data_IF_073888598728
#
_entry.id   IF_073888598728
#
_cell.length_a   1.000
_cell.length_b   1.000
_cell.length_c   1.000
_cell.angle_alpha   90.00
_cell.angle_beta   90.00
_cell.angle_gamma   90.00
#
_symmetry.space_group_name_H-M   'P 1'
#
loop_
_entity.id
_entity.type
_entity.pdbx_description
1 polymer ?
#
# COMPACT_ATOMS: atom_id res chain seq x y z
N UNK A 1 26.97 13.49 8.23
CA UNK A 1 26.23 12.29 9.13
C UNK A 1 26.04 11.20 8.29
N UNK A 2 26.22 9.63 8.00
CA UNK A 2 25.64 8.39 7.21
C UNK A 2 23.82 8.41 7.86
N UNK A 3 22.72 8.55 7.42
CA UNK A 3 22.05 8.14 7.97
C UNK A 3 21.56 7.24 8.24
N UNK A 4 21.53 6.93 9.57
CA UNK A 4 21.21 5.52 9.91
C UNK A 4 19.78 4.48 9.02
N UNK A 5 19.84 3.32 8.91
CA UNK A 5 19.32 2.49 7.92
C UNK A 5 17.71 2.26 9.34
N UNK A 6 17.00 2.61 8.61
CA UNK A 6 15.50 2.34 9.50
C UNK A 6 15.03 0.85 9.24
N UNK A 7 15.82 -0.26 9.86
CA UNK A 7 15.51 -1.19 9.65
C UNK A 7 13.72 -1.90 9.57
N UNK A 8 13.13 -1.23 10.53
CA UNK A 8 12.35 -1.89 11.28
C UNK A 8 10.66 -0.82 10.03
N UNK A 9 11.16 0.25 8.95
CA UNK A 9 10.48 0.38 8.39
C UNK A 9 10.64 -0.33 6.91
N UNK A 10 11.62 -1.05 6.37
CA UNK A 10 12.40 -2.08 5.28
C UNK A 10 11.41 -2.89 5.52
N UNK A 11 11.40 -4.04 7.08
CA UNK A 11 10.71 -4.70 7.58
C UNK A 11 9.26 -4.62 7.50
N UNK A 12 8.88 -3.76 8.06
CA UNK A 12 7.13 -3.12 7.89
C UNK A 12 6.70 -3.25 5.98
N UNK A 13 7.44 -2.79 4.93
CA UNK A 13 7.45 -2.72 3.83
C UNK A 13 7.51 -4.29 2.98
N UNK A 14 8.17 -5.12 3.58
CA UNK A 14 8.42 -6.46 3.03
C UNK A 14 7.18 -7.10 3.62
N UNK A 15 6.88 -6.93 4.75
CA UNK A 15 5.56 -7.81 5.92
C UNK A 15 4.40 -7.25 4.96
N UNK A 16 4.32 -5.84 4.27
CA UNK A 16 3.09 -4.77 3.32
C UNK A 16 3.16 -5.64 2.11
N UNK A 17 4.51 -5.76 1.48
CA UNK A 17 4.37 -6.10 -0.17
C UNK A 17 3.90 -7.95 0.08
N UNK A 18 3.99 -8.99 1.02
CA UNK A 18 3.66 -10.21 1.07
C UNK A 18 2.03 -10.02 1.42
N UNK A 19 1.60 -9.22 2.01
CA UNK A 19 0.26 -8.79 2.63
C UNK A 19 -0.97 -8.37 0.96
N UNK A 20 -0.22 -7.48 0.10
CA UNK A 20 -0.40 -7.09 -0.92
C UNK A 20 -0.38 -8.42 -1.98
N UNK A 21 0.29 -9.51 -1.75
CA UNK A 21 0.70 -10.74 -2.67
C UNK A 21 -0.64 -11.54 -2.34
N UNK A 22 -0.73 -11.42 -0.93
CA UNK A 22 -2.13 -12.78 -0.46
C UNK A 22 -3.30 -11.89 -0.78
N UNK A 23 -3.45 -10.33 -0.73
CA UNK A 23 -4.70 -9.62 -1.25
C UNK A 23 -5.19 -10.14 -2.70
N UNK A 24 -3.61 -10.14 -3.54
CA UNK A 24 -4.38 -10.51 -4.75
C UNK A 24 -4.60 -11.96 -5.11
N UNK A 25 -3.64 -12.63 -4.68
CA UNK A 25 -4.05 -14.39 -4.26
C UNK A 25 -5.42 -14.31 -3.90
N UNK A 26 -5.79 -13.69 -3.46
CA UNK A 26 -7.61 -13.88 -2.60
C UNK A 26 -8.39 -13.26 -3.98
N UNK A 27 -8.12 -12.26 -4.71
CA UNK A 27 -9.07 -12.03 -5.18
C UNK A 27 -9.84 -12.79 -6.26
N UNK A 28 -8.83 -14.14 -6.72
CA UNK A 28 -9.48 -14.99 -7.26
C UNK A 28 -10.52 -15.92 -7.31
N UNK A 29 -10.62 -15.98 -5.69
CA UNK A 29 -11.11 -16.94 -4.58
C UNK A 29 -12.22 -16.58 -4.00
N UNK A 30 -12.45 -14.78 -4.47
CA UNK A 30 -13.38 -14.26 -3.54
C UNK A 30 -15.01 -13.98 -4.82
N UNK A 31 -16.01 -13.72 -3.84
CA UNK A 31 -17.62 -13.48 -4.53
C UNK A 31 -17.36 -12.47 -4.99
N UNK A 32 -17.07 -12.31 -6.32
CA UNK A 32 -17.01 -11.14 -7.46
C UNK A 32 -15.96 -10.21 -7.11
N UNK A 33 -15.10 -9.75 -8.61
CA UNK A 33 -14.38 -8.57 -7.88
C UNK A 33 -13.49 -8.71 -9.51
N UNK A 34 -13.26 -7.77 -10.04
CA UNK A 34 -12.83 -7.62 -11.49
C UNK A 34 -11.05 -8.31 -11.20
N UNK A 35 -11.05 -9.19 -11.05
CA UNK A 35 -9.75 -10.43 -11.15
C UNK A 35 -10.09 -11.06 -12.41
N UNK A 36 -8.71 -10.86 -13.09
CA UNK A 36 -8.74 -11.51 -14.39
C UNK A 36 -8.87 -13.13 -14.62
N UNK A 37 -8.59 -13.92 -13.83
CA UNK A 37 -8.98 -15.25 -13.49
C UNK A 37 -10.33 -15.63 -12.47
N UNK A 38 -10.90 -16.79 -13.00
CA UNK A 38 -11.91 -17.32 -11.81
C UNK A 38 -11.28 -18.82 -12.20
N UNK A 39 -11.87 -19.31 -10.93
CA UNK A 39 -11.64 -21.06 -10.59
C UNK A 39 -13.06 -21.77 -11.56
N UNK A 40 -12.44 -22.26 -12.71
CA UNK A 40 -13.62 -22.85 -13.23
C UNK A 40 -14.24 -24.04 -12.28
N UNK A 41 -13.84 -24.28 -10.71
CA UNK A 41 -14.44 -24.86 -10.05
C UNK A 41 -15.01 -24.02 -9.06
N UNK A 42 -16.24 -23.96 -9.00
CA UNK A 42 -17.18 -23.15 -7.79
C UNK A 42 -17.11 -23.29 -6.79
N UNK A 43 -16.75 -24.60 -6.09
CA UNK A 43 -16.46 -25.23 -4.94
C UNK A 43 -14.85 -24.52 -4.38
N UNK A 44 -14.24 -23.97 -5.09
CA UNK A 44 -13.15 -23.12 -4.67
C UNK A 44 -13.17 -21.41 -4.46
N UNK A 45 -14.42 -21.29 -4.73
CA UNK A 45 -14.87 -20.02 -4.09
C UNK A 45 -15.06 -19.63 -2.13
N UNK A 46 -14.50 -18.73 -1.65
CA UNK A 46 -14.56 -18.31 -0.53
C UNK A 46 -15.33 -17.22 0.16
N UNK A 47 -16.59 -17.09 -0.02
CA UNK A 47 -17.46 -15.65 0.49
C UNK A 47 -16.88 -14.45 1.29
N UNK A 48 -16.36 -15.45 2.44
CA UNK A 48 -16.18 -14.44 3.63
C UNK A 48 -14.89 -14.10 3.46
N UNK A 49 -13.41 -14.04 2.10
CA UNK A 49 -12.92 -13.70 2.18
C UNK A 49 -12.44 -11.86 1.88
N UNK A 50 -13.86 -11.50 1.78
CA UNK A 50 -14.02 -10.04 1.66
C UNK A 50 -13.72 -9.11 2.56
N UNK A 51 -14.04 -9.40 3.55
CA UNK A 51 -13.36 -9.29 5.08
C UNK A 51 -12.21 -8.94 5.24
N UNK A 52 -11.18 -9.55 4.40
CA UNK A 52 -9.59 -9.88 4.37
C UNK A 52 -9.68 -8.72 3.47
N UNK A 53 -10.35 -8.50 2.32
CA UNK A 53 -9.80 -7.50 1.09
C UNK A 53 -10.73 -6.17 1.80
N UNK A 54 -11.45 -6.06 2.46
CA UNK A 54 -12.01 -4.83 2.70
C UNK A 54 -10.99 -4.07 4.07
N UNK A 55 -10.50 -5.15 5.10
CA UNK A 55 -9.67 -4.54 5.59
C UNK A 55 -8.35 -4.25 5.18
N UNK A 56 -7.55 -5.09 4.65
CA UNK A 56 -6.46 -4.69 4.14
C UNK A 56 -6.39 -3.51 3.04
N UNK A 57 -7.49 -3.46 2.02
CA UNK A 57 -7.62 -2.49 1.39
C UNK A 57 -7.74 -0.75 2.38
N UNK A 58 -8.42 -1.04 3.48
CA UNK A 58 -8.41 -0.04 4.35
C UNK A 58 -7.20 0.68 4.73
N UNK A 59 -6.38 0.20 4.95
CA UNK A 59 -4.69 0.52 5.62
C UNK A 59 -3.72 0.44 4.24
N UNK A 60 -3.44 -0.22 3.94
CA UNK A 60 -2.00 -0.96 3.43
C UNK A 60 -1.81 0.16 1.97
N UNK A 61 -2.27 0.27 1.30
CA UNK A 61 -1.95 1.09 0.54
C UNK A 61 -1.55 2.57 0.95
N UNK A 62 -2.79 3.24 2.04
CA UNK A 62 -2.51 4.18 2.92
C UNK A 62 -0.99 4.20 3.69
N UNK A 63 -0.87 2.95 4.31
CA UNK A 63 0.34 3.35 4.65
C UNK A 63 1.53 3.01 4.09
N UNK A 64 1.70 2.73 2.57
CA UNK A 64 2.44 2.24 1.98
C UNK A 64 3.21 3.90 1.04
N UNK A 65 1.92 4.70 1.14
CA UNK A 65 2.08 6.35 0.83
C UNK A 65 2.80 7.09 1.94
N UNK A 66 2.39 6.39 2.95
CA UNK A 66 2.75 7.55 4.48
C UNK A 66 3.99 7.13 4.27
N UNK A 67 5.08 6.21 4.34
CA UNK A 67 6.01 5.70 4.65
C UNK A 67 6.69 6.23 3.15
N UNK A 68 6.42 6.41 2.07
CA UNK A 68 6.98 6.55 1.21
C UNK A 68 7.35 8.16 1.11
N UNK A 69 5.68 8.59 1.70
CA UNK A 69 6.19 10.71 2.12
C UNK A 69 7.19 10.95 2.90
N UNK A 70 7.32 9.82 3.77
CA UNK A 70 8.60 9.93 5.07
C UNK A 70 10.35 10.30 4.42
N UNK A 71 10.02 9.62 3.35
CA UNK A 71 11.11 9.57 2.95
C UNK A 71 11.33 10.62 1.86
N UNK A 72 10.50 11.03 1.29
CA UNK A 72 10.30 12.35 0.04
C UNK A 72 11.53 13.32 0.56
N UNK A 73 11.00 14.00 2.19
CA UNK A 73 11.83 15.46 2.04
C UNK A 73 13.30 15.20 2.67
N UNK A 74 13.88 14.52 3.17
CA UNK A 74 15.22 13.94 3.40
C UNK A 74 16.02 13.99 2.05
N UNK A 75 15.34 12.72 1.36
CA UNK A 75 15.78 12.45 -0.25
C UNK A 75 15.79 13.86 -1.07
N UNK A 76 14.76 14.16 -1.02
CA UNK A 76 14.83 16.06 -1.48
C UNK A 76 15.84 16.47 -1.36
N UNK A 77 15.75 17.53 0.21
CA UNK A 77 16.85 18.09 0.95
C UNK A 77 18.38 17.79 0.34
N UNK A 78 18.49 16.70 0.71
CA UNK A 78 19.92 15.97 0.24
C UNK A 78 20.23 16.16 -1.44
N UNK A 79 19.27 15.69 -2.38
CA UNK A 79 20.05 15.21 -3.83
C UNK A 79 19.83 17.14 -3.97
N UNK A 80 19.04 17.85 -4.01
CA UNK A 80 18.57 18.72 -5.13
C UNK A 80 17.17 18.37 -5.61
N UNK A 81 16.08 19.67 -6.30
CA UNK A 81 15.68 18.95 -7.47
C UNK A 81 15.64 18.56 -8.37
N UNK A 82 16.61 18.79 -8.98
CA UNK A 82 17.02 18.31 -10.38
C UNK A 82 17.24 16.42 -10.26
N UNK A 83 18.31 16.08 -9.22
CA UNK A 83 18.76 14.93 -9.08
C UNK A 83 18.17 14.26 -8.52
N UNK A 84 16.93 14.53 -7.19
CA UNK A 84 15.71 14.07 -6.98
C UNK A 84 14.44 13.29 -8.26
N UNK A 85 14.03 14.19 -8.95
CA UNK A 85 13.12 14.16 -9.57
C UNK A 85 13.93 12.95 -11.04
N UNK A 86 15.19 13.37 -11.27
CA UNK A 86 15.79 12.36 -12.47
C UNK A 86 15.80 10.73 -11.29
N UNK A 87 16.09 10.68 -10.13
CA UNK A 87 15.60 9.13 -9.61
C UNK A 87 14.84 8.98 -9.95
N UNK A 88 13.60 10.07 -9.59
CA UNK A 88 12.23 9.45 -9.10
C UNK A 88 11.72 8.75 -10.52
N UNK A 89 11.75 9.39 -11.32
CA UNK A 89 11.37 9.30 -12.63
C UNK A 89 12.46 8.06 -13.23
N UNK A 90 13.22 7.44 -12.81
CA UNK A 90 14.41 6.04 -13.33
C UNK A 90 13.77 5.10 -12.83
N UNK A 91 13.21 5.42 -11.25
CA UNK A 91 12.72 4.35 -10.41
C UNK A 91 11.59 4.06 -10.37
N UNK A 92 10.69 5.00 -10.36
CA UNK A 92 9.29 4.72 -10.32
C UNK A 92 8.85 4.89 -12.20
N UNK A 93 9.33 5.98 -12.78
CA UNK A 93 8.57 6.24 -14.14
C UNK A 93 8.81 4.84 -15.00
N UNK A 94 10.59 4.44 -15.40
CA UNK A 94 10.73 3.34 -15.96
C UNK A 94 9.77 2.28 -15.56
N UNK A 95 9.82 1.51 -14.79
CA UNK A 95 8.98 0.30 -14.63
C UNK A 95 8.06 0.36 -14.45
N UNK A 96 7.00 1.52 -14.14
CA UNK A 96 5.86 1.87 -14.69
C UNK A 96 5.31 1.84 -16.22
N UNK A 97 6.36 2.21 -16.74
CA UNK A 97 5.85 2.05 -18.39
C UNK A 97 5.94 0.97 -18.95
N UNK A 98 7.18 0.44 -18.02
CA UNK A 98 7.37 -1.18 -18.39
C UNK A 98 6.05 -1.74 -18.46
N UNK A 99 6.06 -2.30 -17.12
CA UNK A 99 5.14 -3.29 -16.25
C UNK A 99 3.75 -2.47 -17.04
N UNK A 100 3.55 -1.14 -16.99
CA UNK A 100 1.82 -0.85 -17.14
C UNK A 100 1.98 -0.84 -18.94
N UNK A 101 2.31 -0.99 -19.99
CA UNK A 101 2.77 -1.15 -21.03
C UNK A 101 2.48 -2.43 -21.22
N UNK A 102 3.14 -3.01 -20.84
CA UNK A 102 2.82 -4.54 -20.75
C UNK A 102 1.65 -5.20 -20.31
N UNK A 103 1.13 -4.88 -19.42
CA UNK A 103 -0.21 -5.05 -19.03
C UNK A 103 -1.57 -4.65 -19.98
N UNK A 104 -1.01 -3.20 -20.28
CA UNK A 104 -1.73 -2.27 -21.38
C UNK A 104 -2.13 -3.62 -22.66
N UNK A 105 -0.79 -3.71 -22.79
CA UNK A 105 -0.95 -5.04 -24.40
C UNK A 105 -1.40 -6.11 -23.88
N UNK A 106 -1.33 -6.81 -23.02
CA UNK A 106 -1.85 -7.80 -22.95
C UNK A 106 -3.46 -7.93 -22.42
N UNK A 107 -3.88 -6.78 -21.72
CA UNK A 107 -5.49 -6.22 -22.01
C UNK A 107 -5.83 -5.94 -22.76
N UNK A 108 -5.31 -5.75 -24.20
CA UNK A 108 -6.02 -4.87 -25.47
C UNK A 108 -6.53 -3.09 -25.13
N UNK A 109 -6.35 -3.13 -23.76
CA UNK A 109 -6.53 -1.59 -23.77
C UNK A 109 -5.69 -0.81 -22.26
N UNK A 110 -5.66 0.77 -22.09
CA UNK A 110 -4.96 0.94 -20.88
C UNK A 110 -5.42 0.98 -19.64
N UNK A 111 -4.55 0.30 -19.48
CA UNK A 111 -4.33 -0.94 -17.96
C UNK A 111 -3.36 -0.99 -17.11
N UNK A 112 -2.81 -0.30 -16.40
CA UNK A 112 -1.69 -0.50 -15.39
C UNK A 112 -1.81 -1.18 -14.60
N UNK A 113 -3.31 -1.99 -14.23
CA UNK A 113 -3.06 -3.17 -12.90
C UNK A 113 -2.51 -2.85 -11.52
N UNK A 114 -1.88 -3.51 -10.77
CA UNK A 114 -1.21 -2.71 -9.49
C UNK A 114 -0.44 -1.65 -10.03
N UNK A 115 0.23 -1.26 -10.91
CA UNK A 115 0.99 -0.08 -11.27
C UNK A 115 0.69 1.02 -11.10
N UNK A 116 -0.77 1.45 -10.79
CA UNK A 116 -1.60 2.84 -10.44
C UNK A 116 -0.88 3.24 -9.38
N UNK A 117 -0.07 2.52 -8.13
CA UNK A 117 0.17 3.13 -6.79
C UNK A 117 1.55 3.61 -7.59
N UNK A 118 2.54 2.86 -8.13
CA UNK A 118 3.59 3.60 -8.38
C UNK A 118 3.66 5.15 -9.45
N UNK A 119 2.72 4.91 -10.31
CA UNK A 119 2.24 6.08 -10.86
C UNK A 119 1.31 7.24 -10.02
N UNK A 120 0.87 6.89 -9.28
CA UNK A 120 0.60 7.96 -8.11
C UNK A 120 1.72 8.57 -7.10
N UNK A 121 2.84 7.57 -6.78
CA UNK A 121 3.39 7.88 -5.71
C UNK A 121 4.43 8.76 -6.97
N UNK A 122 5.10 9.04 -7.90
CA UNK A 122 5.75 9.33 -8.92
C UNK A 122 4.86 10.96 -9.12
N UNK A 123 3.84 10.69 -9.16
CA UNK A 123 3.04 11.85 -9.36
C UNK A 123 3.16 12.98 -8.16
N UNK A 124 3.03 12.18 -6.81
CA UNK A 124 3.14 13.24 -5.88
C UNK A 124 4.22 13.40 -5.32
N UNK A 125 5.39 12.78 -5.88
CA UNK A 125 6.57 12.85 -5.51
C UNK A 125 7.43 14.14 -6.70
N UNK A 126 6.91 14.18 -7.81
CA UNK A 126 6.74 15.01 -8.57
C UNK A 126 5.67 16.69 -8.22
N UNK A 127 5.02 16.58 -7.92
CA UNK A 127 4.10 17.48 -7.04
C UNK A 127 4.94 18.15 -5.90
N UNK A 128 5.58 17.45 -5.09
CA UNK A 128 6.00 17.62 -3.80
C UNK A 128 7.35 18.64 -4.32
N UNK A 129 8.17 17.88 -5.18
CA UNK A 129 9.35 18.84 -5.67
C UNK A 129 9.15 20.34 -6.51
N UNK A 130 7.62 20.30 -7.39
CA UNK A 130 7.08 21.53 -7.92
C UNK A 130 7.23 22.26 -6.75
N UNK A 131 6.25 22.17 -5.66
CA UNK A 131 6.07 22.51 -4.59
C UNK A 131 7.30 23.60 -3.74
N UNK A 132 8.44 22.54 -3.74
CA UNK A 132 9.93 22.84 -3.33
C UNK A 132 10.57 23.92 -3.81
N UNK A 133 10.26 23.90 -5.20
CA UNK A 133 10.94 24.95 -6.21
C UNK A 133 10.25 26.34 -5.67
N UNK A 134 9.11 26.73 -5.40
CA UNK A 134 8.64 27.80 -5.21
C UNK A 134 8.35 28.08 -3.50
N UNK A 135 8.31 27.06 -2.45
CA UNK A 135 7.86 26.83 -0.98
C UNK A 135 9.11 26.46 -0.35
N UNK A 136 9.44 27.40 0.76
CA UNK A 136 10.74 26.79 1.61
C UNK A 136 9.88 25.85 2.73
N UNK A 137 11.01 25.04 3.10
CA UNK A 137 10.71 23.48 3.99
C UNK A 137 9.81 24.18 4.91
N UNK A 138 8.31 23.57 5.22
CA UNK A 138 7.99 23.25 6.58
C UNK A 138 9.05 23.41 7.90
N UNK A 139 8.89 24.25 8.15
CA UNK A 139 9.72 24.69 9.61
C UNK A 139 9.38 23.78 10.91
N UNK A 140 10.58 23.47 11.37
CA UNK A 140 10.60 22.27 12.16
C UNK A 140 9.57 22.63 13.61
N UNK A 141 8.67 21.99 13.47
CA UNK A 141 7.80 21.94 14.72
C UNK A 141 8.01 21.19 15.91
N UNK A 142 7.84 21.42 16.96
CA UNK A 142 7.73 20.09 18.21
C UNK A 142 6.36 19.50 18.89
N UNK A 143 5.88 19.32 17.29
CA UNK A 143 4.25 18.63 17.71
C UNK A 143 5.00 16.94 17.53
N UNK A 144 4.15 16.41 18.48
CA UNK A 144 4.29 15.17 18.52
C UNK A 144 2.83 14.50 17.66
N UNK A 145 2.71 13.32 17.61
CA UNK A 145 1.35 12.47 17.47
C UNK A 145 0.70 12.43 18.71
N UNK A 146 -0.53 12.62 18.83
CA UNK A 146 -1.53 12.35 19.68
C UNK A 146 -2.57 11.63 19.29
N UNK A 147 -3.88 11.26 20.00
CA UNK A 147 -5.02 10.13 19.91
C UNK A 147 -5.99 10.81 19.28
N UNK A 148 -5.86 12.26 19.98
CA UNK A 148 -6.90 13.06 19.59
C UNK A 148 -6.94 13.56 18.03
N UNK A 149 -5.52 13.99 17.99
CA UNK A 149 -4.78 14.26 16.84
C UNK A 149 -4.89 13.41 15.92
N UNK A 150 -5.27 12.15 15.98
CA UNK A 150 -5.10 10.86 14.87
C UNK A 150 -6.58 10.32 14.46
N UNK A 151 -7.17 11.03 15.20
CA UNK A 151 -8.87 10.93 15.15
C UNK A 151 -9.43 11.94 14.28
N UNK A 152 -8.74 12.72 14.91
CA UNK A 152 -9.28 14.23 14.08
C UNK A 152 -8.70 14.02 12.21
N UNK A 153 -7.64 13.55 12.21
CA UNK A 153 -6.68 13.57 10.71
C UNK A 153 -8.02 12.43 10.23
N UNK A 154 -8.31 10.67 10.97
CA UNK A 154 -9.02 9.91 10.37
C UNK A 154 -10.54 10.50 10.02
N UNK A 155 -11.28 11.55 11.15
CA UNK A 155 -12.34 12.10 10.67
C UNK A 155 -12.80 13.09 9.36
N UNK A 156 -11.55 13.98 9.20
CA UNK A 156 -12.04 14.77 8.64
C UNK A 156 -11.54 14.08 6.95
N UNK A 157 -10.33 13.25 6.96
CA UNK A 157 -10.28 12.47 5.68
C UNK A 157 -11.49 11.48 5.37
N UNK A 158 -12.00 10.88 6.48
CA UNK A 158 -13.10 10.14 6.24
C UNK A 158 -14.39 11.09 5.67
N UNK A 159 -14.90 12.10 6.20
CA UNK A 159 -15.77 12.91 5.66
C UNK A 159 -15.69 13.47 4.59
N UNK A 160 -14.60 13.75 4.18
CA UNK A 160 -14.17 13.88 2.92
C UNK A 160 -14.61 12.68 1.99
N UNK A 161 -14.08 11.78 2.08
CA UNK A 161 -13.82 10.57 1.74
C UNK A 161 -15.97 10.18 1.57
N UNK A 162 -16.43 10.38 2.65
CA UNK A 162 -17.83 9.96 2.62
C UNK A 162 -18.96 11.07 1.41
N UNK A 163 -18.23 12.10 1.20
CA UNK A 163 -18.78 12.63 0.45
C UNK A 163 -18.45 12.50 -1.63
N UNK A 164 -17.23 11.99 -1.46
CA UNK A 164 -16.64 11.52 -2.90
C UNK A 164 -17.08 10.36 -3.11
N UNK A 165 -17.46 9.67 -2.25
CA UNK A 165 -18.32 8.65 -2.48
C UNK A 165 -19.94 8.56 -3.07
N UNK A 166 -20.15 9.41 -2.85
CA UNK A 166 -21.85 9.68 -2.76
C UNK A 166 -21.57 10.39 -4.49
N UNK A 167 -20.83 10.57 -5.04
CA UNK A 167 -20.57 10.51 -6.98
C UNK A 167 -19.72 9.60 -7.19
N UNK A 168 -18.54 8.87 -6.42
CA UNK A 168 -17.67 7.94 -7.16
C UNK A 168 -17.35 6.74 -6.00
N UNK A 169 -18.66 5.95 -6.29
CA UNK A 169 -18.37 4.55 -5.29
C UNK A 169 -16.94 3.97 -5.42
N UNK A 170 -16.78 3.16 -4.74
CA UNK A 170 -15.55 2.23 -4.80
C UNK A 170 -15.37 1.30 -6.17
N UNK A 171 -14.49 1.01 -6.70
CA UNK A 171 -14.11 -0.08 -8.03
C UNK A 171 -14.40 0.83 -9.06
N UNK A 172 -14.79 1.98 -9.08
CA UNK A 172 -15.02 2.98 -10.12
C UNK A 172 -13.95 3.90 -10.55
N UNK A 173 -12.81 3.45 -11.31
CA UNK A 173 -11.47 4.06 -11.90
C UNK A 173 -11.78 4.74 -13.15
N UNK A 174 -10.72 6.18 -13.12
CA UNK A 174 -11.12 6.99 -13.44
C UNK A 174 -9.64 6.98 -13.96
N UNK A 175 -9.42 7.07 -15.59
CA UNK A 175 -8.13 7.87 -16.51
C UNK A 175 -8.23 9.77 -16.52
N UNK A 176 -7.39 10.29 -15.90
CA UNK A 176 -7.35 11.98 -16.01
C UNK A 176 -6.17 12.32 -16.29
N UNK A 177 -6.05 13.16 -16.88
CA UNK A 177 -4.45 13.91 -17.35
C UNK A 177 -2.96 12.78 -17.24
N UNK A 178 -3.28 11.92 -17.65
CA UNK A 178 -3.07 10.31 -17.63
C UNK A 178 -2.29 9.67 -16.31
N UNK A 179 -3.02 9.77 -15.55
CA UNK A 179 -3.07 8.75 -14.35
C UNK A 179 -4.57 8.50 -14.15
N UNK A 180 -4.25 7.14 -13.90
CA UNK A 180 -5.24 5.90 -13.25
C UNK A 180 -5.56 6.27 -11.78
N UNK A 181 -6.93 6.53 -11.59
CA UNK A 181 -7.19 6.24 -10.08
C UNK A 181 -8.42 6.38 -9.59
N UNK A 182 -8.92 5.79 -8.55
CA UNK A 182 -10.24 5.15 -7.97
C UNK A 182 -10.07 6.57 -6.90
N UNK A 183 -10.99 7.28 -6.85
CA UNK A 183 -11.64 8.67 -6.00
C UNK A 183 -11.85 8.58 -4.90
N UNK A 184 -12.51 7.28 -4.65
CA UNK A 184 -13.31 6.81 -3.33
C UNK A 184 -11.68 6.67 -2.38
N UNK A 185 -11.06 6.56 -2.83
CA UNK A 185 -9.75 6.10 -1.73
C UNK A 185 -8.40 6.99 -1.92
N UNK A 186 -8.59 8.31 -3.08
CA UNK A 186 -7.64 8.87 -3.58
C UNK A 186 -7.53 10.00 -2.50
N UNK A 187 -8.52 10.21 -1.81
CA UNK A 187 -8.28 11.54 -0.63
C UNK A 187 -7.63 10.98 0.59
N UNK A 188 -7.69 9.76 0.37
CA UNK A 188 -6.66 8.63 1.54
C UNK A 188 -5.42 8.95 1.33
N UNK A 189 -4.94 8.52 0.21
CA UNK A 189 -4.07 8.19 -0.18
C UNK A 189 -2.64 9.54 -0.48
N UNK A 190 -3.35 10.59 -0.64
CA UNK A 190 -2.93 11.71 -0.33
C UNK A 190 -3.01 12.21 0.62
N UNK A 191 -3.79 12.35 1.75
CA UNK A 191 -3.48 12.41 3.01
C UNK A 191 -2.24 12.14 3.81
N UNK A 192 -2.47 10.78 3.39
CA UNK A 192 -1.41 9.86 3.96
C UNK A 192 0.10 9.98 3.54
N UNK A 193 0.06 10.28 2.33
CA UNK A 193 1.26 11.03 1.87
C UNK A 193 1.60 12.29 2.36
N UNK A 194 0.91 13.26 2.37
CA UNK A 194 1.55 14.35 3.47
C UNK A 194 1.62 13.60 4.58
N UNK A 195 1.11 13.57 5.58
CA UNK A 195 1.61 12.83 6.93
C UNK A 195 2.82 12.15 7.15
N UNK A 196 2.70 11.37 6.01
CA UNK A 196 4.47 10.85 6.19
C UNK A 196 5.23 12.42 5.20
N UNK A 197 5.74 13.15 5.14
CA UNK A 197 5.71 14.25 5.10
C UNK A 197 6.11 14.98 6.39
N UNK A 198 4.54 15.54 6.87
CA UNK A 198 4.96 16.01 8.38
C UNK A 198 5.20 15.18 9.31
N UNK A 199 5.24 13.37 9.41
CA UNK A 199 6.12 12.84 9.97
C UNK A 199 7.73 12.64 10.08
N UNK A 200 8.25 12.91 8.71
CA UNK A 200 9.78 13.22 8.21
C UNK A 200 10.10 14.81 9.34
N UNK A 201 9.09 15.64 8.94
CA UNK A 201 9.76 17.13 9.39
C UNK A 201 9.74 17.43 10.82
N UNK A 202 8.56 16.69 11.88
CA UNK A 202 8.51 16.57 12.76
C UNK A 202 8.64 15.48 13.90
N UNK A 203 9.72 14.87 12.96
CA UNK A 203 10.20 13.43 13.42
C UNK A 203 8.87 12.79 14.66
N UNK A 204 8.00 12.39 13.84
CA UNK A 204 6.58 11.57 14.53
C UNK A 204 7.35 10.21 15.08
N UNK A 205 8.04 9.67 13.97
CA UNK A 205 8.40 8.35 14.16
C UNK A 205 9.63 8.17 15.16
N UNK A 206 10.11 8.82 15.72
CA UNK A 206 11.13 8.96 16.70
C UNK A 206 10.69 9.88 18.10
N UNK A 207 9.81 10.40 17.83
CA UNK A 207 8.70 10.92 19.05
C UNK A 207 7.85 10.51 19.56
N UNK A 208 6.88 9.45 18.93
CA UNK A 208 5.48 9.09 19.14
C UNK A 208 6.00 8.08 20.53
N UNK A 209 5.35 8.65 21.11
CA UNK A 209 5.36 7.69 22.86
C UNK A 209 4.76 6.26 22.93
N UNK A 210 5.17 5.18 23.32
CA UNK A 210 4.90 4.11 23.28
C UNK A 210 3.47 3.67 23.82
N UNK A 211 2.54 4.77 24.37
CA UNK A 211 1.78 4.49 25.01
C UNK A 211 0.45 5.38 23.88
N UNK A 212 1.06 6.39 23.04
CA UNK A 212 0.20 6.42 22.07
C UNK A 212 0.09 5.52 20.92
N UNK A 213 1.33 4.76 20.74
CA UNK A 213 1.80 3.67 19.93
C UNK A 213 0.98 2.61 19.77
N UNK A 214 0.65 2.18 21.10
CA UNK A 214 0.04 0.99 21.66
C UNK A 214 -1.65 1.29 21.19
N UNK A 215 -1.98 2.46 21.99
CA UNK A 215 -3.15 3.06 21.79
C UNK A 215 -3.77 2.40 20.31
N UNK A 216 -2.96 3.29 19.93
CA UNK A 216 -3.60 3.24 17.93
C UNK A 216 -3.82 1.75 17.71
N UNK A 217 -2.95 1.47 18.51
CA UNK A 217 -2.88 -0.44 17.62
C UNK A 217 -4.09 -0.81 17.99
N UNK A 218 -4.21 -0.58 19.66
CA UNK A 218 -5.74 -1.18 19.77
C UNK A 218 -6.67 -1.04 19.52
N UNK A 219 -7.00 0.24 19.00
CA UNK A 219 -8.32 1.02 18.19
C UNK A 219 -8.62 0.53 16.78
N UNK A 220 -6.95 0.54 16.09
CA UNK A 220 -6.84 -0.11 14.90
C UNK A 220 -7.13 -1.54 14.57
N UNK A 221 -7.06 -2.70 16.03
CA UNK A 221 -7.67 -3.68 15.87
C UNK A 221 -8.71 -4.40 15.81
N UNK A 222 -10.01 -3.06 17.28
CA UNK A 222 -10.80 -2.84 17.16
C UNK A 222 -11.74 -2.84 16.38
N UNK A 223 -11.55 -1.52 15.70
CA UNK A 223 -12.06 -1.34 14.52
C UNK A 223 -12.30 -2.53 12.84
N UNK A 224 -10.63 -3.32 13.12
CA UNK A 224 -10.82 -4.38 12.16
C UNK A 224 -11.37 -5.47 12.68
N UNK A 225 -11.40 -5.94 14.14
CA UNK A 225 -12.26 -7.06 14.32
C UNK A 225 -13.97 -6.61 14.10
N UNK A 226 -14.59 -5.26 14.49
CA UNK A 226 -15.34 -4.75 14.00
C UNK A 226 -15.85 -4.72 12.62
N UNK A 227 -14.52 -4.59 11.40
CA UNK A 227 -14.91 -5.01 10.31
C UNK A 227 -15.18 -6.40 9.75
N UNK A 228 -14.81 -7.39 10.53
CA UNK A 228 -15.09 -8.47 10.25
C UNK A 228 -15.98 -8.89 10.96
N UNK A 229 -16.66 -8.41 12.10
CA UNK A 229 -17.90 -9.10 12.36
C UNK A 229 -19.05 -8.12 11.63
N UNK A 230 -18.86 -7.78 10.63
CA UNK A 230 -19.84 -7.56 9.67
C UNK A 230 -20.96 -8.58 9.17
N UNK A 231 -21.49 -9.51 9.29
CA UNK A 231 -22.23 -10.24 8.69
C UNK A 231 -23.70 -10.07 8.45
N UNK A 232 -24.29 -8.74 8.67
CA UNK A 232 -25.40 -8.48 8.57
C UNK A 232 -26.00 -8.05 9.63
N UNK A 233 -27.58 -7.42 9.53
CA UNK A 233 -27.93 -6.51 10.41
C UNK A 233 -27.96 -5.20 10.44
N UNK A 234 -27.82 -4.20 11.70
CA UNK A 234 -27.42 -3.09 12.04
C UNK A 234 -26.69 -2.47 11.76
N UNK A 235 -25.32 -3.55 12.57
CA UNK A 235 -24.26 -3.49 12.77
C UNK A 235 -23.51 -3.26 10.91
N UNK A 236 -23.68 -3.60 10.38
CA UNK A 236 -23.86 -3.87 9.01
C UNK A 236 -24.07 -2.70 8.17
N UNK A 237 -25.25 -2.56 8.52
CA UNK A 237 -26.12 -1.45 7.83
C UNK A 237 -25.49 -0.02 8.63
N UNK A 238 -24.85 0.01 9.46
CA UNK A 238 -24.57 1.57 9.80
C UNK A 238 -22.79 1.66 9.46
N UNK A 239 -22.37 0.27 9.33
CA UNK A 239 -20.50 0.88 9.10
C UNK A 239 -20.64 0.83 7.57
N UNK A 240 -21.48 0.32 6.62
CA UNK A 240 -21.60 0.27 5.38
C UNK A 240 -22.20 2.13 5.52
N UNK A 241 -22.92 2.08 6.16
CA UNK A 241 -23.93 4.30 5.73
C UNK A 241 -22.62 4.93 5.93
N UNK A 242 -21.49 4.43 6.48
CA UNK A 242 -20.62 5.16 7.57
C UNK A 242 -19.06 5.36 7.21
N UNK A 243 -19.00 4.28 5.85
CA UNK A 243 -17.48 2.93 5.24
C UNK A 243 -16.63 4.18 5.36
N UNK A 244 -16.81 5.41 4.56
CA UNK A 244 -15.74 6.09 4.21
C UNK A 244 -14.96 6.71 5.67
N UNK A 245 -15.81 7.24 6.88
CA UNK A 245 -15.34 7.50 7.73
C UNK A 245 -14.69 6.14 8.64
N UNK A 246 -15.23 5.16 8.86
CA UNK A 246 -14.89 3.85 9.50
C UNK A 246 -14.07 3.35 8.89
N UNK A 247 -13.30 3.38 7.71
CA UNK A 247 -12.25 2.82 6.96
C UNK A 247 -10.92 3.65 7.07
N UNK A 248 -11.52 5.03 7.25
CA UNK A 248 -10.41 6.52 7.12
C UNK A 248 -9.95 6.20 8.51
N UNK A 249 -10.52 5.99 9.34
CA UNK A 249 -10.18 5.78 10.96
C UNK A 249 -9.37 4.69 10.85
N UNK A 250 -9.53 3.43 10.21
CA UNK A 250 -8.73 1.98 10.13
C UNK A 250 -7.49 2.59 10.12
N UNK A 251 -7.50 3.26 8.56
CA UNK A 251 -6.41 3.41 7.95
C UNK A 251 -5.01 4.27 8.94
N UNK A 252 -5.62 5.31 9.68
CA UNK A 252 -5.10 5.83 10.37
C UNK A 252 -4.45 5.27 11.63
N UNK A 253 -5.69 4.57 12.14
CA UNK A 253 -4.87 3.99 13.73
C UNK A 253 -4.18 2.85 13.58
N UNK A 254 -4.54 1.72 12.14
CA UNK A 254 -3.25 0.95 12.82
C UNK A 254 -2.63 1.11 11.78
N UNK A 255 -2.26 2.39 10.72
CA UNK A 255 -0.96 2.53 10.32
C UNK A 255 0.04 3.44 11.66
N UNK A 256 -0.58 3.98 12.13
CA UNK A 256 0.67 4.54 13.15
C UNK A 256 0.74 3.45 14.22
N UNK A 257 -0.18 2.31 14.30
CA UNK A 257 0.01 1.07 15.26
C UNK A 257 1.20 -0.17 15.29
N UNK A 258 1.03 -0.02 13.72
CA UNK A 258 1.72 -0.27 12.75
C UNK A 258 3.72 -0.18 12.69
N UNK A 259 3.34 1.75 12.74
CA UNK A 259 4.86 1.94 12.88
C UNK A 259 5.28 1.82 13.95
N UNK A 260 4.23 2.02 14.76
CA UNK A 260 5.39 1.43 16.44
C UNK A 260 5.75 0.24 16.68
N UNK A 261 4.36 -0.44 16.26
CA UNK A 261 4.75 -1.80 17.06
C UNK A 261 6.06 -2.53 15.76
N UNK A 262 6.26 -2.06 14.53
CA UNK A 262 7.67 -2.27 13.54
C UNK A 262 8.52 -1.54 14.62
N UNK A 263 8.63 0.25 15.03
CA UNK A 263 9.99 0.30 15.80
C UNK A 263 10.25 -0.14 16.89
N UNK A 264 9.54 -0.78 17.73
CA UNK A 264 9.79 -1.45 19.13
C UNK A 264 9.99 -3.00 19.17
N UNK A 265 9.29 -3.90 18.15
CA UNK A 265 9.66 -5.01 18.17
C UNK A 265 9.86 -5.72 16.59
N UNK A 266 9.92 -4.96 15.63
CA UNK A 266 9.90 -5.45 14.05
C UNK A 266 11.52 -4.60 13.60
N UNK A 267 12.15 -4.12 14.77
CA UNK A 267 13.99 -3.64 14.09
C UNK A 267 14.80 -4.86 13.94
N UNK A 268 14.55 -5.37 12.89
CA UNK A 268 15.26 -6.71 13.31
C UNK A 268 16.24 -6.18 11.57
N UNK A 269 17.69 -6.64 11.91
CA UNK A 269 19.04 -6.53 10.83
C UNK A 269 19.53 -7.44 10.28
N UNK A 270 19.19 -8.89 10.16
CA UNK A 270 19.25 -9.78 9.63
C UNK A 270 19.59 -9.90 8.66
N UNK A 271 20.42 -10.77 7.85
CA UNK A 271 20.97 -10.45 6.64
C UNK A 271 19.57 -11.13 5.68
N UNK A 272 18.60 -12.19 5.99
CA UNK A 272 17.55 -12.62 5.66
C UNK A 272 16.38 -11.07 5.62
N UNK A 273 16.31 -10.46 6.31
CA UNK A 273 15.04 -9.52 6.40
C UNK A 273 15.71 -8.18 5.33
N UNK A 274 17.44 -7.91 5.54
CA UNK A 274 17.85 -7.15 4.49
C UNK A 274 17.81 -7.90 2.99
N UNK A 275 17.95 -9.16 2.91
CA UNK A 275 17.86 -9.44 1.51
C UNK A 275 16.20 -9.00 1.11
N UNK A 276 15.40 -9.48 1.81
CA UNK A 276 13.99 -9.73 1.48
C UNK A 276 13.51 -8.28 1.56
N UNK A 277 14.19 -6.89 2.09
CA UNK A 277 13.79 -5.63 1.88
C UNK A 277 14.55 -4.67 0.70
N UNK A 278 15.34 -5.91 0.04
CA UNK A 278 15.96 -5.15 -1.45
C UNK A 278 15.16 -5.70 -2.67
N UNK A 279 14.47 -6.73 -2.56
CA UNK A 279 13.72 -7.56 -3.13
C UNK A 279 11.98 -6.80 -3.36
N UNK A 280 11.26 -6.31 -1.94
CA UNK A 280 10.11 -5.71 -1.98
C UNK A 280 9.91 -5.37 -3.27
N UNK A 281 10.40 -4.32 -3.55
CA UNK A 281 10.11 -3.37 -4.84
C UNK A 281 9.76 -4.23 -5.86
N UNK A 282 10.64 -5.01 -6.42
CA UNK A 282 10.37 -5.80 -7.43
C UNK A 282 9.94 -6.89 -7.43
N UNK A 283 9.50 -7.53 -6.45
CA UNK A 283 8.38 -8.80 -6.28
C UNK A 283 7.15 -8.02 -5.97
N UNK A 284 6.99 -6.23 -5.87
CA UNK A 284 5.43 -5.65 -6.17
C UNK A 284 4.96 -5.50 -7.42
N UNK A 285 6.54 -5.27 -8.67
CA UNK A 285 6.09 -5.50 -9.58
C UNK A 285 5.79 -6.63 -10.17
N UNK A 286 6.75 -7.78 -9.71
CA UNK A 286 6.11 -8.83 -10.95
C UNK A 286 5.06 -9.73 -10.59
N UNK A 287 4.69 -9.62 -9.14
CA UNK A 287 3.62 -10.81 -8.76
C UNK A 287 2.20 -10.83 -9.48
N UNK A 288 1.84 -9.76 -10.15
CA UNK A 288 0.58 -10.01 -10.92
C UNK A 288 0.81 -10.80 -11.89
N UNK A 289 1.66 -10.94 -12.87
CA UNK A 289 1.96 -11.75 -14.07
C UNK A 289 1.91 -12.94 -13.77
N UNK A 290 3.01 -13.18 -12.29
CA UNK A 290 3.28 -14.03 -11.76
C UNK A 290 2.55 -15.32 -11.23
N UNK A 291 1.39 -14.47 -10.59
CA UNK A 291 -0.24 -14.66 -9.71
C UNK A 291 -1.21 -15.10 -11.22
N UNK A 292 -1.40 -14.41 -11.91
CA UNK A 292 -2.29 -15.12 -12.97
C UNK A 292 -1.44 -16.30 -13.83
N UNK A 293 -0.44 -16.28 -13.98
CA UNK A 293 0.46 -17.45 -14.87
C UNK A 293 -0.10 -18.77 -14.24
N UNK A 294 0.69 -18.98 -12.46
CA UNK A 294 -0.18 -19.98 -11.59
C UNK A 294 -1.46 -20.47 -11.67
N UNK A 295 -1.97 -19.43 -11.49
CA UNK A 295 -3.30 -19.39 -11.38
C UNK A 295 -4.17 -20.35 -12.74
N UNK A 296 -3.92 -19.85 -13.82
CA UNK A 296 -4.05 -20.52 -14.73
C UNK A 296 -4.06 -21.81 -14.50
N UNK A 297 -2.45 -22.11 -14.66
CA UNK A 297 -1.81 -23.60 -14.43
C UNK A 297 -2.26 -24.31 -13.84
N UNK A 298 -2.67 -24.07 -12.65
CA UNK A 298 -3.54 -24.77 -11.82
C UNK A 298 -4.84 -24.99 -11.30
N UNK A 299 -5.60 -24.61 -12.62
CA UNK A 299 -7.00 -24.62 -12.86
C UNK A 299 -7.45 -25.98 -12.29
N UNK A 300 -6.91 -26.67 -13.12
CA UNK A 300 -7.69 -28.47 -13.31
C UNK A 300 -7.08 -28.60 -11.91
N UNK A 301 -6.28 -28.54 -11.19
CA UNK A 301 -5.69 -28.86 -9.87
C UNK A 301 -6.47 -28.69 -8.89
N UNK A 302 -7.67 -30.01 -8.47
CA UNK A 302 -8.51 -29.35 -7.36
C UNK A 302 -7.71 -29.46 -6.04
N UNK A 303 -8.43 -28.27 -4.93
CA UNK A 303 -8.18 -27.84 -3.64
C UNK A 303 -9.06 -27.31 -3.39
N UNK A 304 -9.07 -27.30 -1.84
CA UNK A 304 -10.42 -26.56 -1.38
C UNK A 304 -9.98 -25.34 -1.62
N UNK A 305 -10.58 -23.95 -1.39
CA UNK A 305 -10.69 -23.01 -1.38
C UNK A 305 -9.45 -22.26 -0.82
N UNK A 306 -9.27 -22.72 0.43
CA UNK A 306 -8.68 -22.03 1.63
C UNK A 306 -7.42 -22.48 1.08
N UNK A 307 -6.79 -23.76 1.18
CA UNK A 307 -5.48 -24.35 0.67
C UNK A 307 -5.17 -23.60 -0.98
N UNK A 308 -6.12 -23.54 -1.66
CA UNK A 308 -5.51 -23.08 -3.24
C UNK A 308 -5.15 -21.84 -2.90
N UNK A 309 -5.39 -20.87 -1.99
CA UNK A 309 -5.50 -19.03 -1.68
C UNK A 309 -4.00 -18.91 -1.35
N UNK A 310 -3.64 -20.19 -0.19
CA UNK A 310 -2.36 -19.98 0.69
C UNK A 310 -1.60 -20.72 -0.16
N UNK A 311 -1.71 -21.82 -1.13
CA UNK A 311 -0.45 -22.46 -1.96
C UNK A 311 -0.10 -20.75 -2.67
N UNK A 312 -0.98 -20.36 -3.72
CA UNK A 312 -0.89 -19.37 -4.52
C UNK A 312 -0.62 -18.38 -3.88
N UNK A 313 -0.91 -18.06 -2.82
CA UNK A 313 0.03 -16.64 -2.30
C UNK A 313 1.29 -16.91 -1.87
N UNK A 314 1.71 -18.14 -1.13
CA UNK A 314 3.53 -18.47 -0.84
C UNK A 314 4.04 -19.13 -1.62
N UNK A 315 3.76 -19.10 -2.94
CA UNK A 315 4.27 -19.49 -3.74
C UNK A 315 4.72 -18.85 -4.81
N UNK A 316 3.78 -17.51 -4.54
CA UNK A 316 3.90 -16.30 -5.36
C UNK A 316 4.99 -15.31 -4.70
N UNK A 317 4.65 -15.91 -3.41
CA UNK A 317 5.58 -14.55 -2.76
C UNK A 317 7.09 -14.89 -2.77
N UNK A 318 7.44 -16.25 -2.68
CA UNK A 318 8.51 -16.63 -3.07
C UNK A 318 9.49 -16.83 -4.50
N UNK A 319 8.23 -16.77 -5.66
CA UNK A 319 8.62 -16.81 -6.92
C UNK A 319 8.94 -14.96 -7.32
N UNK A 320 8.06 -14.28 -6.57
CA UNK A 320 8.22 -13.03 -6.45
C UNK A 320 9.46 -12.23 -6.46
N UNK A 321 9.87 -12.65 -5.06
CA UNK A 321 11.27 -12.16 -4.36
C UNK A 321 12.25 -12.66 -5.50
N UNK A 322 12.81 -13.93 -5.30
CA UNK A 322 13.72 -14.68 -6.09
C UNK A 322 13.86 -14.42 -7.30
N UNK A 323 12.81 -14.11 -8.30
CA UNK A 323 12.79 -13.49 -9.36
C UNK A 323 12.90 -11.88 -9.37
N UNK A 324 13.03 -11.36 -9.00
CA UNK A 324 13.75 -9.86 -8.20
C UNK A 324 15.10 -9.85 -7.53
N UNK A 325 15.56 -11.16 -7.32
CA UNK A 325 16.82 -11.16 -6.83
C UNK A 325 17.45 -11.79 -8.04
N UNK A 326 17.15 -12.50 -9.21
CA UNK A 326 17.65 -12.79 -10.53
C UNK A 326 17.88 -11.75 -11.27
N UNK A 327 16.69 -11.02 -11.51
CA UNK A 327 16.55 -9.43 -12.30
C UNK A 327 17.90 -8.74 -12.05
N UNK A 328 17.62 -8.48 -10.95
CA UNK A 328 18.61 -7.88 -10.32
C UNK A 328 20.48 -8.07 -10.35
N UNK A 329 20.40 -9.19 -11.01
CA UNK A 329 21.75 -9.23 -11.00
C UNK A 329 22.12 -8.68 -12.76
N UNK A 330 21.38 -8.29 -13.22
CA UNK A 330 21.39 -8.06 -14.60
C UNK A 330 22.30 -6.80 -13.92
N UNK A 331 23.20 -6.29 -15.08
CA UNK A 331 23.55 -4.81 -14.58
C UNK A 331 22.83 -3.93 -15.02
N UNK A 332 23.03 -2.50 -14.45
CA UNK A 332 22.32 -1.79 -14.14
C UNK A 332 20.59 -1.42 -13.62
N UNK A 333 20.17 -2.85 -13.31
CA UNK A 333 18.73 -3.11 -13.32
C UNK A 333 18.66 -2.57 -11.88
N UNK A 334 19.63 -2.69 -10.61
CA UNK A 334 19.80 -1.96 -9.55
C UNK A 334 19.55 -0.85 -9.61
N UNK A 335 19.67 0.17 -10.15
CA UNK A 335 19.42 1.46 -10.21
C UNK A 335 17.97 1.69 -10.55
N UNK A 336 16.99 0.80 -10.85
CA UNK A 336 16.00 1.06 -11.19
C UNK A 336 14.81 0.00 -10.33
N UNK A 337 15.12 -0.95 -9.83
CA UNK A 337 14.99 -1.68 -8.97
C UNK A 337 15.17 -1.56 -7.59
#
# INVERSE_FOLDING_TARGET
MLQKRLFYLDNLKVCLTVLVIFHHAGQAYGDGGGWAYHPSNPAEVMPWIWHFFSTNAAFFMGLYFLISGYFVPKSFDKQGAGTFVKKKLIRLGIPWLLMGGLLSVLAGKLETGHMWFVENLLFFSLVYAGIRLFCKPLLSCTSKPTIIGLFIVGALMGVGSYFIRQESPQDHWIFWMGLIFEPAHYLQYVMMFFLGILACRFEWLEKMENRIGAIALLIGIVLAIGNYARDGGEWNAFVYRWFGIYESLMCVFISFGLLWLFREYGNWSSRFWQWCAAQSYGAYIFHMILMLLLQYATDTIWMRAFGKFMFIGTAITIASFVLTWLVRMIPGVKKVL
#
